data_IF_514980549298
#
_entry.id   IF_514980549298
#
_cell.length_a   1.000
_cell.length_b   1.000
_cell.length_c   1.000
_cell.angle_alpha   90.00
_cell.angle_beta   90.00
_cell.angle_gamma   90.00
#
_symmetry.space_group_name_H-M   'P 1'
#
loop_
_entity.id
_entity.type
_entity.pdbx_description
1 polymer ?
#
# COMPACT_ATOMS: atom_id res chain seq x y z
N UNK A 1 -12.18 -7.28 8.25
CA UNK A 1 -11.32 -7.12 7.62
C UNK A 1 -10.19 -6.72 7.88
N UNK A 2 -9.27 -6.81 7.10
CA UNK A 2 -7.65 -6.11 8.01
C UNK A 2 -8.49 -4.38 7.73
N UNK A 3 -7.58 -3.90 9.16
CA UNK A 3 -7.41 -2.19 9.09
C UNK A 3 -6.32 -1.93 9.49
N UNK A 4 -5.80 -0.98 8.68
CA UNK A 4 -4.19 -0.75 8.57
C UNK A 4 -3.98 0.27 9.61
N UNK A 5 -4.72 1.10 9.87
CA UNK A 5 -4.46 2.33 10.77
C UNK A 5 -4.39 1.55 11.89
N UNK A 6 -5.62 0.87 12.52
CA UNK A 6 -5.83 -0.43 13.81
C UNK A 6 -4.62 -0.79 14.12
N UNK A 7 -4.35 -1.53 12.68
CA UNK A 7 -2.45 -2.66 12.84
C UNK A 7 -1.38 -1.52 12.77
N UNK A 8 -1.39 -0.68 12.77
CA UNK A 8 -0.35 0.53 12.55
C UNK A 8 -0.71 1.24 14.11
N UNK A 9 -1.43 1.83 14.89
CA UNK A 9 -1.78 2.23 16.06
C UNK A 9 -1.10 1.61 17.52
N UNK A 10 -1.44 0.33 17.26
CA UNK A 10 -0.37 -0.93 18.10
C UNK A 10 0.52 -1.55 17.69
N UNK A 11 0.76 -1.14 16.80
CA UNK A 11 2.26 -1.42 15.63
C UNK A 11 3.78 -1.16 17.08
N UNK A 12 4.59 -1.46 16.06
CA UNK A 12 6.06 -1.09 16.28
C UNK A 12 6.21 0.78 16.62
N UNK A 13 7.58 0.90 17.12
CA UNK A 13 7.24 2.77 16.73
C UNK A 13 7.53 3.02 15.67
N UNK A 14 7.88 2.27 14.07
CA UNK A 14 8.10 3.33 12.81
C UNK A 14 6.36 3.33 12.45
N UNK A 15 5.67 2.19 12.72
CA UNK A 15 4.00 2.03 12.55
C UNK A 15 3.48 3.34 13.42
N UNK A 16 4.01 3.55 14.39
CA UNK A 16 3.25 4.43 14.92
C UNK A 16 3.83 6.08 14.36
N UNK A 17 4.55 6.18 13.87
CA UNK A 17 5.55 7.48 13.65
C UNK A 17 4.73 7.67 12.01
N UNK A 18 4.57 6.83 11.35
CA UNK A 18 3.93 6.51 10.03
C UNK A 18 2.59 6.74 10.50
N UNK A 19 1.61 6.52 11.24
CA UNK A 19 0.22 7.13 11.21
C UNK A 19 0.02 8.09 11.95
N UNK A 20 1.53 9.16 13.01
CA UNK A 20 1.38 10.73 13.45
C UNK A 20 1.41 11.49 11.50
N UNK A 21 2.52 10.99 11.04
CA UNK A 21 3.10 11.12 9.64
C UNK A 21 1.49 11.61 8.96
N UNK A 22 0.60 10.84 8.97
CA UNK A 22 -0.66 10.69 8.19
C UNK A 22 -1.60 11.43 8.93
N UNK A 23 -1.56 11.25 9.79
CA UNK A 23 -2.62 12.77 10.74
C UNK A 23 -2.01 14.19 10.92
N UNK A 24 -0.67 14.06 10.92
CA UNK A 24 -0.18 15.26 10.53
C UNK A 24 -0.16 15.93 9.38
N UNK A 25 0.22 15.09 8.46
CA UNK A 25 -0.53 15.54 6.76
C UNK A 25 -1.77 15.45 6.21
N UNK A 26 -2.89 14.93 7.16
CA UNK A 26 -4.33 15.17 7.21
C UNK A 26 -4.96 14.80 5.91
N UNK A 27 -4.25 13.43 5.39
CA UNK A 27 -4.09 13.21 3.73
C UNK A 27 -5.33 12.17 3.79
N UNK A 28 -5.85 11.51 4.67
CA UNK A 28 -6.96 10.85 4.49
C UNK A 28 -8.26 11.73 5.20
N UNK A 29 -8.38 12.93 5.46
CA UNK A 29 -9.32 13.74 5.19
C UNK A 29 -9.27 14.43 4.58
N UNK A 30 -7.81 15.24 4.17
CA UNK A 30 -8.33 15.92 2.88
C UNK A 30 -8.54 15.46 1.49
N UNK A 31 -8.65 14.64 1.41
CA UNK A 31 -9.18 13.37 0.02
C UNK A 31 -9.91 12.51 0.44
N UNK A 32 -10.89 12.53 1.47
CA UNK A 32 -11.59 11.62 2.02
C UNK A 32 -12.78 11.31 1.25
N UNK A 33 -13.15 12.49 0.23
CA UNK A 33 -13.93 12.19 -1.09
C UNK A 33 -13.74 10.88 -1.73
N UNK A 34 -12.28 10.07 -1.85
CA UNK A 34 -11.96 9.39 -2.95
C UNK A 34 -11.92 8.42 -2.13
N UNK A 35 -12.34 8.01 -0.60
CA UNK A 35 -11.97 6.89 -0.10
C UNK A 35 -10.90 6.00 0.19
N UNK A 36 -10.04 6.62 0.59
CA UNK A 36 -8.40 6.46 1.13
C UNK A 36 -8.21 5.13 1.77
N UNK A 37 -7.59 4.24 1.21
CA UNK A 37 -6.73 3.33 2.43
C UNK A 37 -5.40 3.46 2.23
N UNK A 38 -4.66 3.66 3.58
CA UNK A 38 -3.27 3.01 3.69
C UNK A 38 -2.95 1.82 3.34
N UNK A 39 -1.78 1.55 2.57
CA UNK A 39 -1.86 0.34 2.03
C UNK A 39 -0.12 0.20 2.04
N UNK A 40 0.21 -1.02 1.52
CA UNK A 40 1.89 -1.75 1.39
C UNK A 40 2.56 -2.29 2.93
N UNK A 41 3.85 -2.07 3.13
CA UNK A 41 4.49 -3.16 4.08
C UNK A 41 4.59 -2.91 5.96
N UNK A 42 4.65 -1.08 5.36
CA UNK A 42 4.41 -0.81 7.28
C UNK A 42 3.62 -1.44 7.98
N UNK A 43 1.79 -1.57 7.60
CA UNK A 43 0.68 -1.87 8.31
C UNK A 43 1.32 -3.46 8.56
N UNK A 44 1.86 -3.91 7.77
CA UNK A 44 2.08 -5.74 7.98
C UNK A 44 3.58 -5.97 8.86
N UNK A 45 4.23 -4.84 9.40
CA UNK A 45 5.58 -4.79 9.75
C UNK A 45 6.67 -5.39 8.94
N UNK A 46 6.45 -5.73 7.84
CA UNK A 46 7.31 -6.24 6.68
C UNK A 46 8.04 -5.35 5.84
N UNK A 47 7.99 -3.90 6.31
CA UNK A 47 8.40 -2.93 5.93
C UNK A 47 10.15 -2.68 5.73
N UNK A 48 10.73 -2.31 4.91
CA UNK A 48 12.41 -2.02 4.98
C UNK A 48 12.56 -0.83 5.41
N UNK A 49 13.58 -0.02 5.69
CA UNK A 49 13.86 1.43 6.25
C UNK A 49 13.18 2.39 4.99
N UNK A 50 13.68 2.07 3.90
CA UNK A 50 13.50 2.58 2.07
C UNK A 50 11.36 2.57 2.10
N UNK A 51 10.74 1.41 2.43
CA UNK A 51 9.64 1.41 2.35
C UNK A 51 8.52 2.62 2.67
N UNK A 52 7.91 2.77 1.66
CA UNK A 52 7.34 3.90 1.53
C UNK A 52 5.95 3.35 2.00
N UNK A 53 5.21 4.80 2.31
CA UNK A 53 3.56 4.96 2.75
C UNK A 53 2.90 5.35 1.67
N UNK A 54 2.09 4.50 1.18
CA UNK A 54 1.70 4.31 -0.12
C UNK A 54 -0.50 4.33 0.89
N UNK A 55 -1.04 5.57 -0.08
CA UNK A 55 -2.08 5.09 0.38
C UNK A 55 -3.09 5.67 -1.22
N UNK A 56 -4.51 4.64 -1.14
CA UNK A 56 -4.42 4.52 -2.60
C UNK A 56 -5.93 5.06 -2.74
N UNK A 57 -6.56 5.62 -3.73
CA UNK A 57 -7.96 6.20 -3.72
C UNK A 57 -8.61 5.43 -4.99
N UNK A 58 -9.97 5.90 -4.75
CA UNK A 58 -11.20 5.80 -5.68
C UNK A 58 -11.40 7.14 -6.38
N UNK A 59 -10.81 7.03 -7.87
CA UNK A 59 -10.99 8.12 -8.52
C UNK A 59 -12.09 8.25 -9.78
N UNK A 60 -12.94 9.10 -10.11
CA UNK A 60 -13.57 9.12 -11.16
C UNK A 60 -13.13 10.59 -12.12
N UNK A 61 -13.11 11.50 -11.67
CA UNK A 61 -12.26 12.86 -12.46
C UNK A 61 -11.11 12.89 -12.24
N UNK A 62 -9.75 12.42 -12.84
CA UNK A 62 -8.40 12.49 -12.09
C UNK A 62 -8.07 13.87 -12.83
N UNK A 63 -8.67 14.81 -13.61
CA UNK A 63 -8.23 16.34 -13.68
C UNK A 63 -8.48 17.22 -12.17
N UNK A 64 -9.48 16.35 -11.66
CA UNK A 64 -10.17 17.13 -10.61
C UNK A 64 -9.16 16.52 -9.13
N UNK A 65 -8.77 15.48 -9.37
CA UNK A 65 -8.36 14.72 -8.15
C UNK A 65 -6.49 15.65 -8.40
N UNK A 66 -6.05 15.73 -9.54
CA UNK A 66 -4.38 15.67 -9.96
C UNK A 66 -4.53 17.66 -9.13
N UNK A 67 -5.26 18.35 -9.19
CA UNK A 67 -5.00 19.50 -9.63
C UNK A 67 -5.29 19.86 -7.54
N UNK A 68 -6.49 19.03 -7.30
CA UNK A 68 -6.10 18.98 -5.85
C UNK A 68 -5.20 18.55 -5.33
N UNK A 69 -4.66 17.04 -5.73
CA UNK A 69 -3.15 16.51 -4.96
C UNK A 69 -1.78 17.91 -5.22
N UNK A 70 -2.11 18.37 -6.43
CA UNK A 70 -0.53 19.42 -6.33
C UNK A 70 -0.96 20.35 -5.97
N UNK A 71 -2.56 21.00 -5.26
CA UNK A 71 -3.01 21.96 -4.74
C UNK A 71 -2.50 21.92 -3.05
N UNK A 72 -2.66 20.77 -2.63
CA UNK A 72 -2.24 20.44 -1.14
C UNK A 72 -0.60 19.94 -1.08
N UNK A 73 -0.33 19.24 -2.04
CA UNK A 73 0.75 18.47 -2.10
C UNK A 73 2.06 18.84 -2.50
N UNK A 74 2.47 19.86 -3.51
CA UNK A 74 3.04 20.47 -4.79
C UNK A 74 4.13 21.01 -4.27
N UNK A 75 4.13 21.38 -3.14
CA UNK A 75 5.08 22.55 -2.48
C UNK A 75 5.75 21.68 -1.04
N UNK A 76 5.63 19.85 -1.22
CA UNK A 76 6.14 19.32 -0.47
C UNK A 76 7.79 19.21 -0.98
N UNK A 77 8.66 18.47 -0.35
CA UNK A 77 10.08 17.85 -1.57
C UNK A 77 9.83 16.81 -1.64
N UNK A 78 10.24 16.88 -3.21
CA UNK A 78 10.59 15.74 -4.18
C UNK A 78 9.16 15.28 -4.55
N UNK A 79 7.98 16.29 -4.48
CA UNK A 79 7.09 16.20 -5.10
C UNK A 79 7.49 15.62 -6.43
N UNK A 80 6.49 14.89 -6.83
CA UNK A 80 6.47 14.50 -8.47
C UNK A 80 4.71 13.84 -8.63
N UNK A 81 4.61 14.04 -9.92
CA UNK A 81 2.77 13.89 -10.31
C UNK A 81 2.61 13.76 -11.56
N UNK A 82 2.27 12.00 -11.69
CA UNK A 82 1.89 11.83 -13.16
C UNK A 82 0.95 11.40 -13.46
N UNK A 83 0.23 11.16 -14.66
CA UNK A 83 -1.50 10.03 -15.19
C UNK A 83 -0.09 9.41 -16.50
N UNK A 84 -0.28 7.87 -15.58
CA UNK A 84 0.15 6.91 -16.60
C UNK A 84 -1.01 5.60 -16.97
N UNK A 85 -0.64 5.23 -18.14
CA UNK A 85 -1.53 4.10 -18.27
C UNK A 85 -0.99 2.46 -17.32
N UNK A 86 -1.59 1.94 -16.62
CA UNK A 86 -0.97 0.59 -15.86
C UNK A 86 -2.15 -0.43 -16.35
N UNK A 87 -1.99 -1.28 -17.16
CA UNK A 87 -2.46 -2.68 -17.64
C UNK A 87 -3.38 -2.14 -18.20
N UNK A 88 -3.83 -1.06 -19.24
CA UNK A 88 -4.80 0.01 -19.82
C UNK A 88 -5.81 1.01 -19.03
N UNK A 89 -5.70 1.04 -17.79
CA UNK A 89 -6.26 1.24 -16.74
C UNK A 89 -5.19 2.85 -16.60
N UNK A 90 -6.26 4.26 -17.27
CA UNK A 90 -5.60 5.39 -15.94
C UNK A 90 -5.31 5.25 -14.89
N UNK A 91 -3.96 6.11 -14.03
CA UNK A 91 -3.62 5.69 -13.17
C UNK A 91 -2.86 7.19 -12.82
N UNK A 92 -3.05 8.00 -11.58
CA UNK A 92 -2.49 8.78 -11.20
C UNK A 92 -1.82 8.69 -9.82
N UNK A 93 -0.12 8.64 -10.09
CA UNK A 93 0.56 8.26 -8.91
C UNK A 93 1.18 9.52 -8.63
N UNK A 94 1.38 10.09 -7.29
CA UNK A 94 2.49 11.16 -7.26
C UNK A 94 2.95 10.61 -5.98
N UNK A 95 4.42 11.34 -5.66
CA UNK A 95 5.41 10.68 -4.68
C UNK A 95 5.92 12.35 -4.05
N UNK A 96 6.08 12.31 -2.33
CA UNK A 96 6.52 13.47 -2.01
C UNK A 96 7.34 12.86 -0.68
N UNK A 97 8.20 13.95 -0.40
CA UNK A 97 8.81 13.66 1.12
C UNK A 97 7.59 14.48 2.59
N UNK A 98 7.53 13.44 3.26
CA UNK A 98 6.53 14.20 4.33
C UNK A 98 7.65 13.66 6.01
N UNK A 99 7.85 14.41 7.08
CA UNK A 99 8.10 13.75 8.39
C UNK A 99 8.55 12.18 8.53
N UNK A 100 9.61 12.58 7.68
CA UNK A 100 10.62 11.02 7.61
C UNK A 100 10.05 9.95 6.52
N UNK A 101 9.30 10.12 5.66
CA UNK A 101 8.79 8.83 5.25
C UNK A 101 8.40 9.76 3.57
N UNK A 102 8.56 8.60 2.75
CA UNK A 102 8.23 8.79 1.49
C UNK A 102 6.79 8.60 0.87
N UNK A 103 5.87 9.15 0.93
CA UNK A 103 4.11 9.07 0.27
C UNK A 103 4.23 8.58 -0.86
N UNK A 104 3.63 7.48 -1.24
CA UNK A 104 2.71 7.31 -2.57
C UNK A 104 1.43 7.45 -2.40
N UNK A 105 1.29 8.31 -3.34
CA UNK A 105 -0.32 8.53 -4.31
C UNK A 105 -0.42 7.47 -4.94
N UNK A 106 -1.93 6.72 -5.28
CA UNK A 106 -1.78 5.75 -6.28
C UNK A 106 -3.31 6.15 -6.27
N UNK A 107 -4.03 6.33 -7.59
CA UNK A 107 -5.01 6.98 -7.67
C UNK A 107 -5.28 6.18 -8.91
N UNK A 108 -6.91 5.34 -9.09
CA UNK A 108 -7.30 4.78 -10.06
C UNK A 108 -9.07 5.17 -10.24
N UNK A 109 -9.66 4.78 -11.04
CA UNK A 109 -11.05 4.21 -11.21
C UNK A 109 -11.46 2.95 -10.85
N UNK A 110 -11.28 2.76 -9.08
CA UNK A 110 -11.74 1.10 -9.14
C UNK A 110 -12.04 2.13 -7.44
N UNK A 111 -13.10 0.63 -6.79
CA UNK A 111 -13.42 1.13 -5.30
C UNK A 111 -12.21 0.44 -4.36
N UNK A 112 -11.25 1.44 -3.44
CA UNK A 112 -10.00 0.94 -2.68
C UNK A 112 -10.39 -0.47 -2.50
N UNK A 113 -11.50 -0.99 -2.05
CA UNK A 113 -11.60 -2.08 -1.18
C UNK A 113 -11.21 -3.31 -2.33
N UNK A 114 -11.42 -3.36 -3.48
CA UNK A 114 -10.93 -4.04 -4.46
C UNK A 114 -9.94 -4.16 -5.57
N UNK A 115 -9.16 -2.88 -5.31
CA UNK A 115 -7.70 -2.66 -5.49
C UNK A 115 -6.87 -3.83 -5.21
N UNK A 116 -5.87 -4.10 -6.00
CA UNK A 116 -5.00 -5.01 -6.07
C UNK A 116 -3.59 -4.82 -4.46
N UNK A 117 -3.90 -3.63 -4.60
CA UNK A 117 -2.83 -2.97 -3.31
C UNK A 117 -3.36 -3.66 -1.59
N UNK A 118 -4.74 -3.38 -2.09
CA UNK A 118 -5.37 -3.92 -0.97
C UNK A 118 -5.52 -5.10 -0.56
N UNK A 119 -6.06 -5.79 -1.65
CA UNK A 119 -6.17 -7.51 -1.64
C UNK A 119 -4.87 -8.17 -1.09
N UNK A 120 -3.61 -7.75 -2.14
CA UNK A 120 -2.80 -8.19 -1.15
C UNK A 120 -2.44 -8.17 -0.17
N UNK A 121 -1.97 -6.61 0.27
CA UNK A 121 -2.29 -6.37 1.76
C UNK A 121 -2.98 -7.27 2.82
N UNK A 122 -4.02 -7.41 2.64
CA UNK A 122 -5.67 -8.20 3.10
C UNK A 122 -4.83 -9.99 3.29
N UNK A 123 -4.08 -10.39 2.26
CA UNK A 123 -4.23 -11.58 1.77
C UNK A 123 -2.82 -11.75 2.47
N UNK A 124 -1.73 -11.21 2.62
CA UNK A 124 -0.24 -10.38 2.83
C UNK A 124 -0.68 -10.80 4.70
N UNK A 125 -1.45 -9.99 5.38
CA UNK A 125 -1.81 -10.16 6.84
C UNK A 125 -2.42 -11.09 7.04
N UNK A 126 -3.65 -11.74 6.61
CA UNK A 126 -4.02 -13.41 7.02
C UNK A 126 -2.86 -14.38 6.73
N UNK A 127 -2.00 -13.91 5.64
CA UNK A 127 -1.04 -15.24 5.85
C UNK A 127 0.00 -15.23 7.45
N UNK A 128 0.41 -13.64 7.29
CA UNK A 128 0.93 -13.59 8.65
C UNK A 128 0.31 -13.99 9.84
N UNK A 129 -1.19 -13.65 10.01
CA UNK A 129 -1.53 -13.38 10.84
C UNK A 129 -1.53 -15.23 11.86
N UNK A 130 -1.74 -16.08 10.42
CA UNK A 130 -1.56 -17.50 10.52
C UNK A 130 -0.33 -18.24 11.02
N UNK A 131 0.44 -17.88 10.49
CA UNK A 131 2.18 -17.63 10.50
C UNK A 131 2.91 -16.50 10.62
N UNK A 132 3.49 -16.21 11.75
CA UNK A 132 4.17 -15.36 12.48
C UNK A 132 5.16 -15.37 11.72
N UNK A 133 5.91 -16.47 11.99
CA UNK A 133 7.21 -17.05 11.81
C UNK A 133 7.80 -17.33 10.51
N UNK A 134 6.90 -16.81 9.34
CA UNK A 134 7.18 -16.37 7.95
C UNK A 134 7.36 -14.88 7.67
N UNK A 135 7.37 -14.04 8.94
CA UNK A 135 7.51 -12.63 8.47
C UNK A 135 9.27 -12.14 8.50
N UNK A 136 9.79 -12.91 9.50
CA UNK A 136 11.50 -12.64 9.57
C UNK A 136 11.94 -13.47 7.92
N UNK A 137 11.61 -14.95 7.43
CA UNK A 137 11.73 -14.85 6.06
C UNK A 137 11.69 -14.36 5.00
N UNK A 138 10.32 -13.28 5.10
CA UNK A 138 10.12 -12.45 3.86
C UNK A 138 10.80 -11.13 3.80
N UNK A 139 11.34 -10.62 5.29
CA UNK A 139 12.41 -9.68 5.38
C UNK A 139 13.36 -10.05 4.87
N UNK A 140 13.78 -11.02 5.04
CA UNK A 140 15.13 -11.72 5.04
C UNK A 140 15.19 -11.84 3.11
N UNK A 141 14.44 -11.83 2.71
CA UNK A 141 14.02 -11.74 1.14
C UNK A 141 14.13 -10.61 0.66
N UNK A 142 13.41 -9.63 1.09
CA UNK A 142 13.45 -8.06 0.68
C UNK A 142 14.43 -7.82 0.91
N UNK A 143 15.24 -7.51 1.89
CA UNK A 143 16.65 -7.30 1.66
C UNK A 143 17.62 -8.14 0.60
N UNK A 144 17.26 -9.04 -0.07
CA UNK A 144 18.08 -9.60 -0.99
C UNK A 144 17.22 -8.92 -2.43
N UNK A 145 16.70 -8.19 -2.49
CA UNK A 145 16.18 -7.40 -3.36
C UNK A 145 14.78 -8.00 -3.82
N UNK A 146 13.98 -9.15 -3.25
CA UNK A 146 13.05 -9.62 -3.66
C UNK A 146 11.91 -8.42 -3.27
N UNK A 147 11.06 -8.33 -3.98
CA UNK A 147 9.50 -7.57 -3.81
C UNK A 147 8.50 -8.58 -3.28
N UNK A 148 7.66 -7.91 -2.76
CA UNK A 148 7.14 -8.01 -1.61
C UNK A 148 6.26 -9.63 -1.69
N UNK A 149 5.40 -9.60 -3.34
CA UNK A 149 4.45 -10.13 -3.65
C UNK A 149 5.63 -11.91 -4.20
N UNK A 150 6.50 -11.63 -4.95
CA UNK A 150 7.46 -12.52 -5.20
C UNK A 150 7.93 -13.43 -3.94
N UNK A 151 8.19 -12.58 -2.44
CA UNK A 151 8.81 -12.81 -1.32
C UNK A 151 8.12 -13.94 -0.91
N UNK A 152 6.42 -13.60 -0.74
CA UNK A 152 5.69 -14.46 -0.10
C UNK A 152 5.39 -15.76 -0.82
N UNK A 153 5.43 -15.59 -2.37
CA UNK A 153 5.33 -16.75 -3.35
C UNK A 153 6.36 -17.57 -2.89
N UNK A 154 7.90 -17.37 -2.76
CA UNK A 154 8.72 -17.99 -2.44
C UNK A 154 8.59 -18.75 -1.34
N UNK A 155 8.18 -18.48 -0.48
CA UNK A 155 8.18 -19.12 0.87
C UNK A 155 6.82 -20.01 1.18
N UNK A 156 6.28 -19.55 0.22
CA UNK A 156 4.33 -20.67 0.11
C UNK A 156 4.35 -21.76 -0.94
N UNK A 157 5.89 -21.53 -1.63
CA UNK A 157 5.81 -22.14 -2.60
C UNK A 157 5.00 -22.06 -3.95
N UNK A 158 4.69 -20.74 -4.24
CA UNK A 158 3.28 -20.68 -5.23
C UNK A 158 4.02 -20.07 -6.56
N UNK A 159 4.12 -21.54 -7.65
CA UNK A 159 4.55 -21.04 -8.85
C UNK A 159 3.80 -19.90 -9.55
N UNK A 160 4.55 -19.83 -10.71
CA UNK A 160 4.09 -18.61 -11.24
C UNK A 160 4.33 -17.34 -11.26
N UNK A 161 3.06 -16.54 -12.06
CA UNK A 161 3.17 -15.00 -11.75
C UNK A 161 3.08 -14.76 -10.39
N UNK A 162 3.71 -13.92 -9.73
CA UNK A 162 3.50 -13.97 -8.33
C UNK A 162 2.14 -12.58 -7.67
N UNK A 163 1.51 -11.65 -8.73
CA UNK A 163 0.94 -10.82 -8.81
C UNK A 163 -0.46 -11.78 -8.81
N UNK A 164 -0.81 -12.16 -9.46
CA UNK A 164 -2.43 -13.28 -10.00
C UNK A 164 -2.20 -14.15 -8.88
N UNK A 165 -0.54 -14.77 -8.91
CA UNK A 165 -0.48 -16.41 -7.99
C UNK A 165 -0.63 -16.31 -6.42
N UNK A 166 -0.65 -15.10 -5.86
CA UNK A 166 -0.71 -14.61 -4.50
C UNK A 166 -1.94 -14.81 -3.94
N UNK A 167 -3.04 -13.39 -4.84
CA UNK A 167 -4.46 -13.28 -5.13
C UNK A 167 -5.23 -14.64 -5.14
N UNK A 168 -5.12 -15.34 -6.46
CA UNK A 168 -5.32 -16.69 -6.44
C UNK A 168 -5.05 -17.34 -5.18
N UNK A 169 -3.97 -17.51 -4.65
CA UNK A 169 -4.36 -18.39 -3.11
C UNK A 169 -5.02 -18.19 -1.62
N UNK A 170 -5.62 -16.45 -1.87
CA UNK A 170 -6.50 -15.86 -1.32
C UNK A 170 -7.09 -16.06 -1.52
N UNK A 171 -8.06 -16.41 -2.99
CA UNK A 171 -9.65 -16.45 -3.26
C UNK A 171 -9.44 -18.20 -2.63
N UNK A 172 -8.88 -18.96 -2.78
CA UNK A 172 -8.65 -20.36 -2.60
C UNK A 172 -8.56 -20.75 -0.78
N UNK A 173 -8.10 -19.52 -0.36
CA UNK A 173 -8.23 -19.62 1.45
C UNK A 173 -8.93 -19.13 1.98
N UNK A 174 -10.48 -18.34 1.14
CA UNK A 174 -11.04 -17.63 1.23
C UNK A 174 -10.97 -16.05 2.12
N UNK A 175 -9.88 -16.01 2.39
CA UNK A 175 -9.29 -14.39 2.45
C UNK A 175 -10.04 -13.21 1.80
N UNK A 176 -10.13 -13.64 0.46
CA UNK A 176 -10.49 -12.34 -0.11
C UNK A 176 -11.69 -12.97 -1.03
N UNK A 177 -12.32 -12.32 -1.27
CA UNK A 177 -13.87 -12.89 -2.56
C UNK A 177 -13.22 -12.77 -4.21
#
# INVERSE_FOLDING_TARGET
>A
MFDPLVAMKFGNNRQQKALTAINELNILNDLSRYDPIVCGTIPLQIDLEESDLDVIFNVNNFDDFEQKVLKLYGHLSDFTLERKLIRAESVVKANFNFDGFEFEIFAQNQPTHNQHAYLHMVVQAEILKREESLKQQIIDLKEKGYKTEPAFCEVLGIDGDPYSGLLEFGKQNGFIK
#
